data_IF_265342114366
#
_entry.id   IF_265342114366
#
_cell.length_a   1.000
_cell.length_b   1.000
_cell.length_c   1.000
_cell.angle_alpha   90.00
_cell.angle_beta   90.00
_cell.angle_gamma   90.00
#
_symmetry.space_group_name_H-M   'P 1'
#
loop_
_entity.id
_entity.type
_entity.pdbx_description
1 polymer ?
#
# COMPACT_ATOMS: atom_id res chain seq x y z
N UNK A 1 -27.13 -33.88 -14.86
CA UNK A 1 -26.23 -32.94 -15.03
C UNK A 1 -26.05 -32.15 -13.48
N UNK A 2 -25.09 -32.19 -13.18
CA UNK A 2 -23.97 -31.71 -12.22
C UNK A 2 -23.33 -30.46 -11.81
N UNK A 3 -23.66 -29.33 -11.71
CA UNK A 3 -22.88 -28.29 -11.53
C UNK A 3 -21.81 -28.30 -10.79
N UNK A 4 -20.27 -28.06 -11.19
CA UNK A 4 -19.04 -28.11 -10.34
C UNK A 4 -19.33 -26.56 -9.74
N UNK A 5 -19.29 -25.99 -8.93
CA UNK A 5 -19.47 -24.87 -8.36
C UNK A 5 -17.90 -24.67 -8.14
N UNK A 6 -16.68 -23.81 -8.90
CA UNK A 6 -15.43 -23.57 -9.06
C UNK A 6 -15.29 -22.57 -7.55
N UNK A 7 -14.93 -22.50 -6.28
CA UNK A 7 -14.84 -22.02 -5.43
C UNK A 7 -13.73 -21.46 -5.29
N UNK A 8 -13.07 -20.03 -5.94
CA UNK A 8 -12.03 -19.66 -6.21
C UNK A 8 -11.94 -19.00 -4.71
N UNK A 9 -10.92 -19.61 -3.77
CA UNK A 9 -9.77 -19.13 -2.52
C UNK A 9 -9.21 -18.30 -2.91
N UNK A 10 -9.34 -17.16 -3.06
CA UNK A 10 -8.27 -16.21 -2.77
C UNK A 10 -7.47 -16.07 -1.51
N UNK A 11 -6.66 -17.02 -1.60
CA UNK A 11 -4.82 -16.91 -0.76
C UNK A 11 -4.96 -14.49 -0.27
N UNK A 12 -5.73 -14.59 0.65
CA UNK A 12 -5.21 -13.71 1.44
C UNK A 12 -3.75 -13.90 2.27
N UNK A 13 -2.57 -13.38 1.27
CA UNK A 13 -1.56 -13.32 2.31
C UNK A 13 -1.77 -11.87 3.44
N UNK A 14 -1.85 -12.60 4.56
CA UNK A 14 -2.00 -11.62 5.39
C UNK A 14 -0.55 -11.04 5.63
N UNK A 15 0.41 -10.31 5.39
CA UNK A 15 1.66 -9.94 6.10
C UNK A 15 1.30 -9.49 7.25
N UNK A 16 1.70 -10.66 8.68
CA UNK A 16 2.12 -10.44 9.35
C UNK A 16 3.19 -9.42 9.79
N UNK A 17 3.05 -8.17 9.94
CA UNK A 17 4.15 -6.92 10.35
C UNK A 17 3.80 -7.27 11.52
N UNK A 18 5.02 -8.23 12.51
CA UNK A 18 5.37 -7.82 13.67
C UNK A 18 5.67 -6.54 14.15
N UNK A 19 5.45 -5.81 15.00
CA UNK A 19 5.63 -4.74 15.62
C UNK A 19 6.43 -4.62 16.12
N UNK A 20 7.83 -3.95 15.87
CA UNK A 20 9.01 -3.50 16.20
C UNK A 20 9.13 -3.27 17.44
N UNK A 21 10.13 -3.49 18.71
CA UNK A 21 10.19 -2.67 19.84
C UNK A 21 11.22 -2.23 20.36
N UNK A 22 11.58 -1.07 21.10
CA UNK A 22 12.80 -0.44 21.55
C UNK A 22 12.43 -0.39 23.25
N UNK A 23 13.26 -0.95 24.40
CA UNK A 23 13.07 -1.31 25.76
C UNK A 23 12.66 -2.83 25.87
N UNK A 24 12.29 -2.96 26.96
CA UNK A 24 12.72 -1.80 28.14
C UNK A 24 14.10 -1.54 28.26
N UNK A 25 13.49 0.31 28.73
CA UNK A 25 14.42 1.03 29.31
C UNK A 25 14.35 1.62 30.49
N UNK A 26 15.54 2.10 31.33
CA UNK A 26 14.94 2.97 32.11
C UNK A 26 15.35 3.69 32.10
N UNK A 27 14.37 4.73 32.56
CA UNK A 27 14.72 6.59 32.56
C UNK A 27 16.06 6.72 33.47
N UNK A 28 16.28 7.86 32.62
CA UNK A 28 18.07 8.67 33.55
C UNK A 28 17.62 9.84 33.94
N UNK A 29 16.45 10.58 34.23
CA UNK A 29 16.01 11.66 34.50
C UNK A 29 14.81 11.41 35.59
N UNK A 30 14.96 12.65 36.83
CA UNK A 30 14.35 12.03 38.58
C UNK A 30 13.71 13.73 38.47
N UNK A 31 12.48 13.87 38.86
CA UNK A 31 12.30 15.27 39.49
C UNK A 31 11.03 15.23 40.05
N UNK A 32 10.33 15.44 41.04
CA UNK A 32 9.50 15.97 41.58
C UNK A 32 8.84 17.27 40.98
N UNK A 33 7.46 17.32 40.64
CA UNK A 33 6.45 18.10 40.06
C UNK A 33 5.37 18.28 40.85
N UNK A 34 4.93 19.79 40.67
CA UNK A 34 4.11 20.05 42.21
C UNK A 34 2.75 19.46 41.54
N UNK A 35 2.05 18.84 42.76
CA UNK A 35 0.64 18.76 41.60
C UNK A 35 -0.21 19.57 42.92
N UNK A 36 -1.43 20.21 42.19
CA UNK A 36 -2.11 20.90 42.85
C UNK A 36 -2.82 19.82 43.78
N UNK A 37 -2.91 20.08 45.00
CA UNK A 37 -3.49 19.71 46.20
C UNK A 37 -2.59 18.62 46.77
N UNK A 38 -1.49 18.54 46.36
CA UNK A 38 -1.05 17.12 46.82
C UNK A 38 -0.07 17.51 47.91
N UNK A 39 0.28 16.67 49.41
CA UNK A 39 0.87 17.46 50.49
C UNK A 39 1.65 16.36 50.81
N UNK A 40 2.47 15.96 49.62
CA UNK A 40 3.73 15.45 50.13
C UNK A 40 4.53 14.91 48.50
N UNK A 41 6.03 15.62 49.06
CA UNK A 41 6.81 15.24 47.95
C UNK A 41 7.80 13.44 47.83
N UNK A 42 7.87 13.11 46.95
CA UNK A 42 8.93 11.95 46.59
C UNK A 42 10.14 12.30 47.03
N UNK A 43 11.04 11.40 48.22
CA UNK A 43 12.48 11.52 48.24
C UNK A 43 13.15 10.48 47.78
N UNK A 44 14.49 11.16 47.06
CA UNK A 44 15.49 10.31 46.54
C UNK A 44 14.92 10.09 45.40
N UNK A 45 14.08 10.65 44.21
CA UNK A 45 13.60 10.41 43.27
C UNK A 45 14.64 9.62 42.44
N UNK A 46 16.11 9.82 42.25
CA UNK A 46 16.88 9.02 41.15
C UNK A 46 16.87 7.86 41.69
N UNK A 47 16.93 7.19 43.14
CA UNK A 47 16.56 5.54 43.09
C UNK A 47 15.26 5.16 42.25
N UNK A 48 14.31 5.64 41.55
CA UNK A 48 13.64 4.46 40.68
C UNK A 48 14.43 4.48 39.63
N UNK A 49 15.39 4.50 39.74
CA UNK A 49 16.24 4.00 38.45
C UNK A 49 16.52 2.17 38.08
N UNK A 50 16.63 1.74 38.59
CA UNK A 50 17.03 0.33 38.55
C UNK A 50 16.63 -0.45 39.75
N UNK A 51 16.01 -1.90 39.25
CA UNK A 51 15.67 -3.03 40.51
C UNK A 51 16.85 -3.22 41.48
N UNK A 52 17.40 -2.34 42.49
CA UNK A 52 18.15 -2.76 42.93
C UNK A 52 17.99 -2.97 44.78
N UNK A 53 16.85 -2.84 44.63
CA UNK A 53 16.09 -2.67 46.67
C UNK A 53 16.35 -0.84 47.28
N UNK A 54 16.70 -0.04 46.24
CA UNK A 54 16.98 0.97 46.82
C UNK A 54 15.98 2.22 46.03
N UNK A 55 14.90 2.70 46.90
CA UNK A 55 13.87 3.20 46.57
C UNK A 55 13.77 4.86 46.29
N UNK A 56 12.97 5.36 45.28
CA UNK A 56 12.39 5.98 45.36
C UNK A 56 11.39 6.54 46.48
N UNK A 57 11.22 6.86 47.43
CA UNK A 57 10.32 6.93 48.49
C UNK A 57 9.20 8.08 48.98
N UNK A 58 8.18 8.00 49.90
CA UNK A 58 7.56 8.71 50.71
C UNK A 58 7.08 7.89 52.27
N UNK A 59 6.92 8.79 53.11
CA UNK A 59 6.33 8.82 54.19
C UNK A 59 5.66 9.01 54.89
N UNK A 60 4.36 9.01 55.46
CA UNK A 60 3.37 9.66 56.12
C UNK A 60 2.50 10.74 55.58
N UNK A 61 1.98 9.78 54.23
CA UNK A 61 0.78 10.36 54.14
C UNK A 61 0.05 10.87 55.12
N UNK A 62 -1.05 12.37 55.47
CA UNK A 62 -1.88 12.53 56.58
C UNK A 62 -2.71 11.15 56.07
N UNK A 63 -3.76 11.69 57.55
CA UNK A 63 -4.95 10.29 57.61
C UNK A 63 -6.37 11.33 57.33
N UNK A 64 -6.27 12.14 56.36
CA UNK A 64 -7.27 12.24 55.46
C UNK A 64 -7.78 12.20 54.41
N UNK A 65 -9.16 12.03 53.72
CA UNK A 65 -9.41 11.54 52.72
C UNK A 65 -8.74 12.79 51.56
N UNK A 66 -8.42 12.65 50.54
CA UNK A 66 -7.86 12.95 49.45
C UNK A 66 -5.97 13.42 49.73
N UNK A 67 -5.28 12.55 50.38
CA UNK A 67 -3.92 12.82 50.56
C UNK A 67 -2.82 11.84 49.59
N UNK A 68 -2.76 12.81 48.92
CA UNK A 68 -1.46 12.05 47.81
C UNK A 68 -0.48 12.83 47.56
N UNK A 69 0.63 12.24 46.53
CA UNK A 69 2.06 13.04 46.88
C UNK A 69 1.79 13.79 45.47
N UNK A 70 2.79 14.55 45.56
CA UNK A 70 3.37 15.20 44.23
C UNK A 70 3.32 14.10 42.61
N UNK A 71 3.73 14.66 41.62
CA UNK A 71 4.12 13.82 40.55
C UNK A 71 5.53 13.49 41.12
N UNK A 72 6.15 12.25 40.80
CA UNK A 72 7.71 11.90 40.67
C UNK A 72 7.51 11.77 38.62
N UNK A 73 8.37 12.64 38.57
CA UNK A 73 8.17 12.15 36.41
C UNK A 73 9.49 11.70 36.90
N UNK A 74 10.19 10.83 35.89
CA UNK A 74 10.85 9.56 34.87
C UNK A 74 11.21 10.26 33.85
N UNK A 75 12.27 10.27 32.71
CA UNK A 75 12.16 11.01 31.83
C UNK A 75 13.64 10.69 30.98
N UNK A 76 14.18 10.58 29.93
CA UNK A 76 15.65 10.50 29.47
C UNK A 76 15.36 8.90 29.22
N UNK A 77 15.10 8.25 28.84
CA UNK A 77 14.85 6.99 28.96
C UNK A 77 16.06 6.26 27.23
N UNK A 78 16.22 7.50 26.40
CA UNK A 78 16.85 7.15 25.52
C UNK A 78 16.31 6.03 24.59
N UNK A 79 15.33 5.85 23.80
CA UNK A 79 14.79 4.96 23.30
C UNK A 79 15.49 4.54 21.99
N UNK A 80 15.93 5.45 21.29
CA UNK A 80 16.48 5.13 19.83
C UNK A 80 15.54 5.02 18.76
N UNK A 81 14.36 5.30 18.81
CA UNK A 81 13.23 4.50 17.95
C UNK A 81 14.04 5.55 16.32
N UNK A 82 13.97 4.26 15.50
CA UNK A 82 14.19 5.06 14.07
C UNK A 82 13.52 5.72 13.37
N UNK A 83 14.28 6.48 12.66
CA UNK A 83 13.33 8.01 12.20
C UNK A 83 12.27 7.41 11.02
N UNK A 84 10.95 7.98 11.14
CA UNK A 84 10.44 7.79 10.44
C UNK A 84 9.54 6.50 10.55
N UNK A 85 9.55 6.55 11.90
CA UNK A 85 8.60 4.77 12.27
C UNK A 85 7.25 5.37 12.72
N UNK A 86 6.28 4.31 12.38
CA UNK A 86 4.41 4.73 13.09
C UNK A 86 4.74 4.36 14.44
N UNK A 87 4.39 5.25 15.35
CA UNK A 87 4.16 4.69 16.82
C UNK A 87 3.33 3.54 17.30
N UNK A 88 3.12 2.53 17.49
CA UNK A 88 2.33 1.71 17.56
C UNK A 88 1.53 1.69 19.22
N UNK A 89 2.42 1.47 20.41
CA UNK A 89 1.89 1.83 21.61
C UNK A 89 3.19 2.19 22.42
N UNK A 90 3.03 2.15 23.48
CA UNK A 90 3.91 2.57 24.70
C UNK A 90 3.17 1.96 25.60
N UNK A 91 4.07 1.01 26.78
CA UNK A 91 4.46 -0.01 27.77
C UNK A 91 5.11 0.66 28.78
N UNK A 92 4.37 1.08 29.97
CA UNK A 92 5.30 1.08 31.24
C UNK A 92 5.26 -0.15 32.08
N UNK A 93 6.27 -0.36 32.64
CA UNK A 93 6.43 -1.06 33.53
C UNK A 93 6.89 -0.63 35.36
N UNK A 94 6.38 -0.57 35.87
CA UNK A 94 6.74 -0.01 37.50
C UNK A 94 7.15 -1.19 38.48
N UNK A 95 7.91 -1.08 39.34
CA UNK A 95 8.25 -2.21 40.37
C UNK A 95 8.32 -1.55 41.55
N UNK A 96 7.30 -1.48 42.45
CA UNK A 96 6.90 -0.54 43.40
C UNK A 96 6.35 -1.48 44.56
N UNK A 97 6.81 -0.73 45.80
CA UNK A 97 5.75 -1.41 47.07
C UNK A 97 5.26 -0.23 47.87
N UNK A 98 4.86 -1.36 48.99
CA UNK A 98 4.56 -0.42 50.47
C UNK A 98 4.31 -1.68 51.50
N UNK A 99 5.31 -1.48 52.57
CA UNK A 99 5.48 -2.41 53.61
C UNK A 99 3.94 -2.16 54.16
N UNK A 100 3.23 -1.34 54.55
CA UNK A 100 1.87 -0.99 54.68
C UNK A 100 0.91 -1.58 54.26
N UNK A 101 1.04 -2.01 52.92
CA UNK A 101 0.21 -1.71 51.94
C UNK A 101 -1.17 -0.67 52.13
N UNK A 102 -1.04 0.76 52.57
CA UNK A 102 -2.12 1.84 52.36
C UNK A 102 -1.94 2.34 51.63
N UNK A 103 -0.72 2.17 50.11
CA UNK A 103 -0.88 2.83 49.11
C UNK A 103 -1.55 2.31 47.97
N UNK A 104 -1.80 3.39 46.70
CA UNK A 104 -2.35 3.04 45.88
C UNK A 104 -1.94 4.27 44.52
N UNK A 105 -2.06 4.37 43.27
CA UNK A 105 -2.04 4.89 42.59
C UNK A 105 -3.10 6.43 42.50
N UNK A 106 -2.76 7.21 42.46
CA UNK A 106 -3.50 8.67 42.84
C UNK A 106 -3.66 9.36 40.93
N UNK A 107 -2.65 9.02 40.23
CA UNK A 107 -2.28 9.43 38.68
C UNK A 107 -0.77 8.82 38.28
N UNK A 108 -1.07 8.13 37.09
CA UNK A 108 -0.14 8.06 36.28
C UNK A 108 -0.56 8.01 34.52
N UNK A 109 0.47 9.18 34.18
CA UNK A 109 0.21 9.68 33.06
C UNK A 109 1.67 9.63 32.17
N UNK A 110 1.11 9.90 30.82
CA UNK A 110 3.05 9.94 30.01
C UNK A 110 3.02 11.66 30.24
N UNK A 111 4.67 11.64 30.02
CA UNK A 111 5.40 12.97 29.96
C UNK A 111 5.38 13.11 28.08
N UNK A 112 4.97 14.40 27.69
CA UNK A 112 5.06 14.56 26.50
C UNK A 112 6.48 15.72 26.37
N UNK A 113 7.35 16.39 25.93
CA UNK A 113 7.98 17.32 26.49
C UNK A 113 8.30 18.10 28.29
N UNK A 114 8.51 16.97 28.94
CA UNK A 114 8.05 17.60 30.13
C UNK A 114 6.86 17.75 30.73
N UNK A 115 5.61 17.65 29.85
CA UNK A 115 4.54 18.30 30.30
C UNK A 115 3.84 16.81 30.64
N UNK A 116 3.23 17.01 32.01
CA UNK A 116 1.78 15.55 31.78
C UNK A 116 1.16 16.05 31.04
N UNK A 117 0.50 14.71 30.61
CA UNK A 117 -0.73 14.82 29.65
C UNK A 117 -1.26 13.32 29.12
N UNK A 118 -1.88 12.98 28.25
CA UNK A 118 -2.58 11.81 27.90
C UNK A 118 -3.89 11.38 29.39
N UNK A 119 -4.09 9.92 28.22
CA UNK A 119 -5.29 9.38 29.43
C UNK A 119 -4.43 9.37 30.54
N UNK A 120 -5.69 9.10 32.03
CA UNK A 120 -4.95 8.54 33.12
C UNK A 120 -5.26 6.67 32.97
N UNK A 121 -4.03 6.78 33.65
CA UNK A 121 -3.72 5.46 33.96
C UNK A 121 -4.13 4.30 35.06
N UNK A 122 -3.95 5.18 36.22
CA UNK A 122 -3.68 4.93 37.60
C UNK A 122 -4.78 3.39 37.39
N UNK A 123 -4.78 2.59 38.28
CA UNK A 123 -5.42 1.41 38.94
C UNK A 123 -6.65 1.37 40.00
N UNK A 124 -6.07 2.06 41.11
CA UNK A 124 -6.15 2.00 42.14
C UNK A 124 -6.46 0.69 42.92
N UNK A 125 -4.74 0.13 42.53
CA UNK A 125 -4.69 -1.23 42.94
C UNK A 125 -3.67 -1.35 43.77
N UNK A 126 -3.36 -1.13 45.35
CA UNK A 126 -3.03 -1.30 46.63
C UNK A 126 -1.34 -1.73 46.12
N UNK A 127 -0.20 -1.23 46.60
CA UNK A 127 0.97 -1.19 46.64
C UNK A 127 1.27 -2.48 47.55
N UNK A 128 1.86 -3.88 47.09
CA UNK A 128 2.63 -5.21 47.60
C UNK A 128 2.91 -4.89 48.67
N UNK A 129 3.16 -5.75 49.63
CA UNK A 129 4.22 -5.25 51.22
C UNK A 129 5.68 -5.67 50.06
N UNK A 130 6.00 -6.50 49.29
CA UNK A 130 7.16 -6.62 48.77
C UNK A 130 7.02 -6.01 47.52
N UNK A 131 8.27 -6.10 46.45
CA UNK A 131 8.27 -5.23 45.09
C UNK A 131 7.26 -5.96 44.32
N UNK A 132 6.88 -5.42 43.29
CA UNK A 132 6.12 -5.84 42.37
C UNK A 132 5.79 -4.99 41.59
N UNK A 133 5.94 -5.60 40.40
CA UNK A 133 5.71 -5.10 38.83
C UNK A 133 4.44 -4.84 38.63
N UNK A 134 3.79 -3.62 38.18
CA UNK A 134 2.46 -3.49 37.12
C UNK A 134 2.62 -2.86 36.43
N UNK A 135 1.97 -3.30 34.64
CA UNK A 135 2.18 -2.59 33.55
C UNK A 135 1.11 -1.72 33.11
N UNK A 136 1.16 -0.43 32.94
CA UNK A 136 0.38 0.37 32.18
C UNK A 136 0.46 0.37 30.73
N UNK A 137 -0.61 0.28 29.78
CA UNK A 137 -0.99 0.75 28.34
C UNK A 137 -0.53 -0.66 27.66
N UNK A 138 0.31 -0.47 27.10
CA UNK A 138 0.96 -1.77 26.06
C UNK A 138 1.04 -1.51 24.27
N UNK A 139 0.63 -2.72 24.03
CA UNK A 139 1.55 -2.65 22.50
C UNK A 139 0.38 -1.89 21.02
N UNK A 140 -0.98 -1.85 21.93
CA UNK A 140 -1.52 -0.58 20.75
C UNK A 140 -2.23 0.51 21.58
N UNK A 141 -1.68 0.89 22.97
CA UNK A 141 -1.91 1.98 23.71
C UNK A 141 -1.29 3.49 23.56
N UNK A 142 -1.77 4.21 23.08
CA UNK A 142 -1.03 5.56 22.35
C UNK A 142 -1.61 6.69 23.58
N UNK A 143 -2.01 5.80 24.69
CA UNK A 143 -2.30 7.18 25.86
C UNK A 143 -3.04 8.35 25.27
N UNK A 144 -3.82 7.84 24.85
CA UNK A 144 -4.72 9.20 23.69
C UNK A 144 -4.04 10.02 23.39
N UNK A 145 -2.69 10.19 22.69
CA UNK A 145 -1.83 11.02 22.38
C UNK A 145 -1.33 10.59 20.94
N UNK A 146 -0.92 11.44 20.40
CA UNK A 146 -0.43 11.16 18.90
C UNK A 146 1.28 11.18 18.88
N UNK A 147 1.76 10.20 18.60
CA UNK A 147 3.14 10.10 18.92
C UNK A 147 4.25 10.19 17.27
N UNK A 148 5.20 10.97 17.23
CA UNK A 148 6.34 10.89 16.60
C UNK A 148 7.91 10.12 17.18
N UNK A 149 8.15 9.69 16.15
CA UNK A 149 9.59 9.19 16.67
C UNK A 149 10.63 10.53 17.40
N UNK A 150 10.73 11.83 17.07
CA UNK A 150 11.24 13.04 17.61
C UNK A 150 10.81 12.85 18.71
N UNK A 151 9.51 12.24 19.02
CA UNK A 151 8.45 12.50 20.51
C UNK A 151 9.08 11.51 21.10
N UNK A 152 9.33 11.01 20.79
CA UNK A 152 9.36 9.63 21.84
C UNK A 152 11.21 9.13 21.94
N UNK A 153 11.99 10.34 21.33
CA UNK A 153 13.55 10.20 21.33
C UNK A 153 13.72 11.52 22.75
N UNK A 154 13.15 12.46 22.83
CA UNK A 154 13.13 13.59 23.49
C UNK A 154 12.91 12.94 25.01
N UNK A 155 14.18 13.90 25.26
CA UNK A 155 14.49 13.57 25.99
C UNK A 155 13.60 14.14 27.62
N UNK A 156 12.67 14.63 27.24
CA UNK A 156 11.12 14.94 28.25
C UNK A 156 9.95 14.18 28.32
N UNK A 157 10.29 12.90 26.91
CA UNK A 157 9.26 11.84 27.26
C UNK A 157 9.95 11.14 28.37
N UNK A 158 8.57 10.70 28.78
CA UNK A 158 8.20 10.13 29.88
C UNK A 158 7.05 9.97 30.75
N UNK A 159 7.03 9.33 32.09
CA UNK A 159 6.14 8.99 32.99
C UNK A 159 6.19 9.92 34.35
N UNK A 160 4.99 10.31 34.42
CA UNK A 160 4.30 11.15 35.49
C UNK A 160 3.48 10.02 36.50
N UNK A 161 4.25 10.36 38.12
CA UNK A 161 3.40 9.17 38.78
C UNK A 161 3.11 9.59 40.39
N UNK A 162 2.13 9.88 40.68
CA UNK A 162 1.37 10.02 41.84
C UNK A 162 0.60 9.04 42.74
N UNK A 163 0.71 9.25 44.09
CA UNK A 163 0.37 7.87 44.50
C UNK A 163 -0.80 8.79 45.55
N UNK A 164 -1.88 7.72 46.24
CA UNK A 164 -2.56 7.92 47.45
C UNK A 164 -2.80 7.03 48.23
N UNK A 165 -3.06 7.78 49.40
CA UNK A 165 -3.28 6.89 50.71
C UNK A 165 -4.81 6.30 50.32
N UNK A 166 -4.67 4.82 50.47
CA UNK A 166 -6.16 4.77 50.67
C UNK A 166 -6.97 4.76 52.05
N UNK A 167 -8.29 5.06 51.54
CA UNK A 167 -8.88 5.60 52.29
C UNK A 167 -9.68 4.47 53.52
N UNK A 168 -9.57 4.75 54.67
CA UNK A 168 -10.28 4.15 55.60
C UNK A 168 -9.14 3.10 56.59
N UNK A 169 -7.85 3.16 55.66
CA UNK A 169 -6.71 2.79 56.49
C UNK A 169 -5.79 3.56 57.16
N UNK A 170 -5.35 2.36 58.57
CA UNK A 170 -4.39 2.99 59.50
C UNK A 170 -3.55 2.48 59.50
N UNK A 171 -2.44 3.63 60.44
CA UNK A 171 -1.21 3.42 60.37
C UNK A 171 -0.21 4.07 59.49
N UNK A 172 0.93 4.19 59.64
CA UNK A 172 1.81 5.12 58.37
C UNK A 172 1.32 4.51 56.75
N UNK A 173 1.95 5.35 55.66
CA UNK A 173 1.66 5.18 54.55
C UNK A 173 3.14 5.23 53.92
N UNK A 174 3.80 4.74 53.70
CA UNK A 174 5.06 4.34 52.89
C UNK A 174 5.56 4.39 51.73
N UNK A 175 4.96 4.43 50.49
CA UNK A 175 4.89 3.75 49.24
C UNK A 175 6.71 4.24 48.82
N UNK A 176 7.08 2.84 47.83
CA UNK A 176 8.57 3.35 46.95
C UNK A 176 7.48 2.77 46.08
N UNK A 177 9.04 3.03 44.85
CA UNK A 177 9.51 3.00 43.40
C UNK A 177 10.85 2.39 43.29
N UNK A 178 10.91 1.46 42.86
CA UNK A 178 12.37 1.15 42.75
C UNK A 178 12.83 0.72 41.32
N UNK A 179 12.33 0.58 40.44
CA UNK A 179 12.31 0.54 38.60
C UNK A 179 11.11 1.30 38.31
N UNK A 180 11.28 1.58 37.42
CA UNK A 180 10.55 2.11 36.11
C UNK A 180 10.94 1.89 34.51
N UNK A 181 10.36 1.12 33.92
CA UNK A 181 10.82 1.06 32.57
C UNK A 181 9.87 1.46 31.32
N UNK A 182 10.25 1.72 30.32
CA UNK A 182 9.24 1.95 29.21
C UNK A 182 9.78 1.35 27.85
N UNK A 183 9.21 0.45 27.31
CA UNK A 183 8.99 -0.47 26.44
C UNK A 183 7.76 0.24 25.10
N UNK A 184 8.44 0.35 23.80
CA UNK A 184 7.87 1.30 22.46
C UNK A 184 7.87 0.71 21.61
N UNK A 185 6.77 0.36 21.39
CA UNK A 185 5.88 -0.73 20.22
C UNK A 185 5.24 0.53 18.91
N UNK A 186 6.54 0.05 17.53
CA UNK A 186 6.98 0.97 16.53
C UNK A 186 6.31 -0.17 15.32
N UNK A 187 6.16 0.43 13.76
CA UNK A 187 5.95 0.02 12.33
C UNK A 187 6.80 0.54 11.26
N UNK A 188 7.15 -0.11 10.32
CA UNK A 188 7.15 0.48 9.19
C UNK A 188 5.99 1.31 9.11
N UNK A 189 6.33 2.66 8.68
CA UNK A 189 4.52 3.21 7.94
C UNK A 189 4.36 2.33 6.60
N UNK A 190 3.42 1.72 6.28
CA UNK A 190 2.63 1.16 5.73
C UNK A 190 2.22 1.93 4.56
N UNK A 191 3.16 2.26 3.57
CA UNK A 191 3.02 2.96 2.09
C UNK A 191 1.83 2.02 1.64
N UNK A 192 0.60 2.59 1.82
CA UNK A 192 -0.31 1.94 1.17
C UNK A 192 0.11 2.03 -0.28
N UNK A 193 0.06 0.73 -1.35
CA UNK A 193 0.19 1.02 -2.43
C UNK A 193 -0.48 2.28 -3.01
N UNK A 194 -0.30 2.47 -4.12
CA UNK A 194 -0.82 4.00 -4.99
C UNK A 194 -1.85 3.46 -5.62
N UNK A 195 -2.94 3.88 -4.99
CA UNK A 195 -4.24 3.47 -5.44
C UNK A 195 -4.71 4.30 -6.66
N UNK A 196 -4.50 3.50 -7.40
CA UNK A 196 -4.93 3.93 -8.98
C UNK A 196 -6.33 3.78 -9.15
N UNK A 197 -6.89 5.12 -9.35
CA UNK A 197 -8.23 5.41 -9.08
C UNK A 197 -8.73 4.75 -10.99
N UNK A 198 -7.92 4.85 -12.00
CA UNK A 198 -8.40 5.01 -13.14
C UNK A 198 -7.11 4.57 -14.15
N UNK A 199 -7.56 3.54 -15.19
CA UNK A 199 -6.70 3.10 -15.85
C UNK A 199 -7.39 3.02 -17.27
N UNK A 200 -7.25 3.54 -18.34
CA UNK A 200 -7.74 3.53 -19.81
C UNK A 200 -7.05 3.49 -20.81
N UNK A 201 -7.37 2.92 -22.20
CA UNK A 201 -6.47 3.01 -22.93
C UNK A 201 -7.51 3.65 -24.30
N UNK A 202 -7.35 3.95 -24.75
CA UNK A 202 -8.49 4.50 -26.35
C UNK A 202 -7.62 4.65 -27.11
N UNK A 203 -8.11 4.51 -28.59
CA UNK A 203 -7.81 4.50 -29.96
C UNK A 203 -8.13 6.44 -30.43
N UNK A 204 -6.95 6.30 -30.68
CA UNK A 204 -7.20 7.95 -30.93
C UNK A 204 -6.81 8.02 -32.21
N UNK A 205 -7.13 8.32 -33.53
CA UNK A 205 -6.62 8.02 -35.20
C UNK A 205 -5.82 6.25 -35.41
N UNK A 206 -4.51 6.42 -35.48
CA UNK A 206 -3.54 5.78 -36.05
C UNK A 206 -2.55 5.15 -34.26
N UNK A 207 -3.13 5.39 -33.18
CA UNK A 207 -2.20 6.30 -31.65
C UNK A 207 -3.69 5.13 -30.73
N UNK A 208 -3.15 4.89 -29.69
CA UNK A 208 -3.48 4.59 -28.86
C UNK A 208 -3.54 5.45 -27.43
N UNK A 209 -4.08 6.42 -27.00
CA UNK A 209 -3.95 7.27 -26.21
C UNK A 209 -4.23 6.11 -24.67
N UNK A 210 -2.97 6.39 -23.82
CA UNK A 210 -3.49 5.56 -22.48
C UNK A 210 -3.34 6.57 -21.36
N UNK A 211 -4.10 6.81 -20.67
CA UNK A 211 -4.78 7.58 -19.16
C UNK A 211 -4.91 7.20 -18.04
N UNK A 212 -3.87 7.75 -17.07
CA UNK A 212 -4.42 7.21 -15.35
C UNK A 212 -4.73 8.18 -14.70
N UNK A 213 -5.74 7.75 -13.48
CA UNK A 213 -5.45 8.77 -12.47
C UNK A 213 -4.88 7.99 -11.37
N UNK A 214 -4.14 8.57 -10.33
CA UNK A 214 -3.63 7.92 -8.85
C UNK A 214 -4.18 8.67 -7.54
N UNK A 215 -4.96 8.42 -6.51
CA UNK A 215 -4.94 8.82 -5.61
C UNK A 215 -3.76 9.72 -5.05
N UNK A 216 -3.28 9.34 -3.76
CA UNK A 216 -1.80 9.58 -3.32
C UNK A 216 -1.13 8.84 -3.80
N UNK A 217 -0.09 9.49 -3.81
CA UNK A 217 1.37 8.87 -4.68
C UNK A 217 2.50 8.70 -3.25
N UNK A 218 2.70 7.53 -2.79
CA UNK A 218 3.21 7.52 -1.64
C UNK A 218 4.73 6.44 -2.17
N UNK A 219 6.03 7.13 -1.92
CA UNK A 219 7.34 5.94 -2.71
C UNK A 219 7.14 5.60 -3.85
N UNK A 220 6.34 5.92 -4.46
CA UNK A 220 6.53 5.98 -6.01
C UNK A 220 7.52 5.97 -6.86
N UNK A 221 8.49 5.47 -7.35
CA UNK A 221 8.93 5.33 -8.65
C UNK A 221 9.25 5.69 -9.75
N UNK A 222 8.06 4.74 -10.64
CA UNK A 222 8.16 5.48 -12.06
C UNK A 222 6.75 3.95 -12.18
N UNK A 223 5.74 4.80 -13.68
CA UNK A 223 4.89 4.02 -14.40
C UNK A 223 5.52 3.35 -15.29
N UNK A 224 5.28 1.79 -15.66
CA UNK A 224 5.86 1.77 -17.21
C UNK A 224 4.36 1.40 -17.75
N UNK A 225 4.36 2.27 -18.52
CA UNK A 225 2.96 1.25 -19.69
C UNK A 225 3.81 0.04 -20.72
N UNK A 226 2.90 -1.19 -20.65
CA UNK A 226 2.98 -2.62 -20.88
C UNK A 226 2.23 -2.84 -21.96
N UNK A 227 2.54 -3.26 -23.12
CA UNK A 227 1.41 -3.58 -24.30
C UNK A 227 1.64 -5.34 -24.66
N UNK A 228 0.60 -5.69 -24.71
CA UNK A 228 0.73 -7.66 -25.15
C UNK A 228 -0.01 -7.25 -26.67
N UNK A 229 0.43 -8.86 -27.44
CA UNK A 229 -0.33 -9.21 -28.46
C UNK A 229 -1.70 -10.47 -27.63
N UNK A 230 -1.32 -10.92 -26.67
CA UNK A 230 -2.22 -12.25 -26.37
C UNK A 230 -2.62 -12.02 -24.98
N UNK A 231 -2.22 -11.01 -24.26
CA UNK A 231 -2.68 -10.57 -22.58
C UNK A 231 -2.45 -11.19 -21.87
N UNK A 232 -0.89 -12.55 -22.04
CA UNK A 232 0.10 -12.59 -20.86
C UNK A 232 1.45 -12.34 -21.11
N UNK A 233 1.62 -12.23 -22.45
CA UNK A 233 3.39 -12.21 -22.53
C UNK A 233 3.11 -10.14 -22.44
N UNK A 234 3.83 -9.39 -21.51
CA UNK A 234 3.99 -8.11 -21.68
C UNK A 234 5.08 -7.36 -22.26
N UNK A 235 5.29 -6.77 -23.01
CA UNK A 235 6.53 -5.82 -22.86
C UNK A 235 6.28 -3.93 -23.17
N UNK A 236 7.58 -3.98 -22.27
CA UNK A 236 7.10 -2.09 -21.44
C UNK A 236 7.35 -1.28 -22.49
N UNK A 237 7.30 -0.57 -23.10
CA UNK A 237 6.68 0.31 -24.56
C UNK A 237 7.01 1.92 -24.15
N UNK A 238 6.56 2.51 -23.12
CA UNK A 238 7.12 3.91 -21.68
C UNK A 238 7.42 3.53 -20.51
N UNK A 239 7.90 4.37 -20.30
CA UNK A 239 8.09 4.77 -18.62
C UNK A 239 7.92 6.13 -18.30
N UNK A 240 7.15 6.51 -17.61
CA UNK A 240 6.99 7.80 -17.07
C UNK A 240 6.96 8.25 -15.40
N UNK A 241 8.19 8.94 -15.21
CA UNK A 241 8.56 8.87 -13.88
C UNK A 241 7.56 9.63 -12.88
N UNK A 242 6.82 9.33 -11.44
CA UNK A 242 6.10 9.63 -10.67
C UNK A 242 6.13 10.76 -10.33
N UNK A 243 5.27 11.93 -9.70
CA UNK A 243 5.50 12.87 -9.46
C UNK A 243 5.63 13.06 -7.83
N UNK A 244 5.33 11.82 -7.50
CA UNK A 244 5.10 11.54 -5.98
C UNK A 244 4.29 12.58 -4.83
N UNK A 245 2.84 12.84 -5.32
CA UNK A 245 2.15 13.65 -5.18
C UNK A 245 1.10 13.24 -4.26
N UNK A 246 0.94 14.07 -3.16
CA UNK A 246 -0.09 13.95 -2.13
C UNK A 246 -1.67 14.18 -2.10
N UNK A 247 -1.76 14.38 -3.27
CA UNK A 247 -2.83 14.70 -4.10
C UNK A 247 -3.28 14.15 -5.48
N UNK A 248 -4.53 13.53 -5.71
CA UNK A 248 -4.92 13.06 -7.22
C UNK A 248 -4.07 13.74 -8.18
N UNK A 249 -3.36 12.67 -8.79
CA UNK A 249 -2.44 13.55 -10.07
C UNK A 249 -3.37 12.00 -11.53
N UNK A 250 -2.93 12.90 -12.43
CA UNK A 250 -3.04 12.62 -13.68
C UNK A 250 -2.21 12.44 -14.54
N UNK A 251 -1.78 11.30 -15.19
CA UNK A 251 -1.05 11.08 -16.36
C UNK A 251 -1.41 10.87 -18.11
N UNK A 252 -0.70 10.66 -18.61
CA UNK A 252 -0.93 10.30 -19.87
C UNK A 252 0.47 9.56 -20.93
N UNK A 253 -0.08 8.88 -21.66
CA UNK A 253 0.74 8.43 -22.32
C UNK A 253 0.60 8.05 -23.63
N UNK A 254 0.91 7.20 -24.69
CA UNK A 254 0.84 7.12 -26.05
C UNK A 254 1.51 6.21 -26.82
N UNK A 255 1.02 5.09 -27.14
CA UNK A 255 1.33 4.22 -28.14
C UNK A 255 1.43 4.47 -29.72
N UNK A 256 2.18 5.32 -29.86
CA UNK A 256 2.33 5.43 -31.68
C UNK A 256 2.15 4.75 -32.56
N UNK A 257 2.76 2.84 -32.45
CA UNK A 257 2.98 2.15 -33.15
C UNK A 257 2.02 0.74 -32.63
N UNK A 258 0.70 1.09 -32.09
CA UNK A 258 -0.14 -0.45 -31.91
C UNK A 258 0.17 -1.27 -32.76
N UNK A 259 -0.03 -2.66 -32.29
CA UNK A 259 -0.25 -4.18 -32.91
C UNK A 259 -1.70 -3.35 -34.09
N UNK A 260 -1.28 -4.31 -34.72
CA UNK A 260 -2.54 -4.70 -36.02
C UNK A 260 -3.67 -5.28 -35.17
N UNK A 261 -4.79 -5.35 -35.20
CA UNK A 261 -6.04 -6.12 -34.19
C UNK A 261 -6.06 -6.04 -32.99
N UNK A 262 -5.78 -6.61 -32.21
CA UNK A 262 -6.15 -6.60 -30.40
C UNK A 262 -4.91 -6.33 -30.25
N UNK A 263 -5.01 -5.22 -28.76
CA UNK A 263 -4.09 -4.80 -28.45
C UNK A 263 -4.62 -4.80 -27.05
N UNK A 264 -3.68 -5.25 -25.70
CA UNK A 264 -3.85 -5.45 -24.51
C UNK A 264 -2.85 -4.68 -23.86
N UNK A 265 -3.25 -3.53 -22.86
CA UNK A 265 -2.82 -2.73 -22.29
C UNK A 265 -2.80 -3.21 -20.50
N UNK A 266 -1.61 -2.91 -20.11
CA UNK A 266 -1.51 -2.11 -18.81
C UNK A 266 -0.41 -1.40 -18.17
N UNK A 267 -0.88 -1.16 -16.93
CA UNK A 267 0.30 -0.47 -15.95
C UNK A 267 0.97 -1.13 -15.15
N UNK A 268 2.38 -1.19 -15.48
CA UNK A 268 3.32 -1.86 -14.10
C UNK A 268 3.34 -0.51 -13.33
N UNK A 269 3.53 -0.26 -12.17
CA UNK A 269 3.88 0.79 -10.96
C UNK A 269 4.47 0.09 -10.08
N UNK A 270 5.27 0.90 -10.46
CA UNK A 270 6.99 0.24 -9.85
C UNK A 270 7.30 1.69 -8.14
N UNK A 271 7.57 1.16 -7.16
CA UNK A 271 7.73 1.89 -5.84
C UNK A 271 9.30 1.87 -5.45
N UNK A 272 9.98 2.94 -4.61
CA UNK A 272 10.83 2.89 -4.50
C UNK A 272 12.09 1.40 -3.73
N UNK A 273 11.28 1.54 -3.15
CA UNK A 273 11.77 0.20 -2.57
C UNK A 273 11.88 -1.51 -3.44
N UNK A 274 11.08 -1.27 -4.67
CA UNK A 274 11.14 -2.14 -5.36
C UNK A 274 10.19 -3.00 -5.91
N UNK A 275 9.14 -3.08 -5.27
CA UNK A 275 7.87 -3.27 -5.29
C UNK A 275 6.84 -3.26 -6.10
N UNK A 276 5.78 -4.32 -6.81
CA UNK A 276 5.30 -3.99 -8.30
C UNK A 276 3.97 -4.16 -8.08
N UNK A 277 2.94 -2.92 -8.36
CA UNK A 277 1.83 -3.59 -9.14
C UNK A 277 1.13 -3.35 -9.64
N UNK A 278 0.06 -3.98 -10.36
CA UNK A 278 -0.15 -3.85 -12.20
C UNK A 278 -1.76 -2.86 -11.91
N UNK A 279 -2.60 -2.55 -12.90
CA UNK A 279 -3.62 -1.89 -13.10
C UNK A 279 -4.38 -3.46 -13.54
N UNK A 280 -5.64 -3.44 -13.67
CA UNK A 280 -6.01 -3.95 -14.99
C UNK A 280 -6.02 -3.70 -16.23
N UNK A 281 -6.15 -4.86 -17.40
CA UNK A 281 -6.05 -5.11 -18.26
C UNK A 281 -7.03 -3.91 -19.28
N UNK A 282 -6.42 -2.98 -19.66
CA UNK A 282 -7.55 -2.62 -21.48
C UNK A 282 -7.17 -3.34 -22.50
N UNK A 283 -8.35 -3.45 -22.84
CA UNK A 283 -8.17 -4.24 -24.40
C UNK A 283 -8.79 -2.90 -25.34
N UNK A 284 -7.94 -3.12 -26.83
CA UNK A 284 -7.81 -2.24 -27.87
C UNK A 284 -8.00 -3.10 -28.79
N UNK A 285 -9.20 -2.46 -29.99
CA UNK A 285 -9.37 -3.09 -31.09
C UNK A 285 -9.44 -2.23 -31.65
N UNK A 286 -7.89 -2.01 -32.65
CA UNK A 286 -7.47 -1.21 -33.81
C UNK A 286 -8.08 -2.12 -35.19
N UNK A 287 -9.06 -1.70 -35.61
CA UNK A 287 -9.79 -2.42 -37.10
C UNK A 287 -8.96 -1.21 -37.99
N UNK A 288 -7.83 -1.66 -38.24
CA UNK A 288 -7.33 -1.20 -39.55
C UNK A 288 -8.78 -0.76 -40.56
N UNK A 289 -9.09 0.80 -40.97
CA UNK A 289 -10.27 0.77 -41.31
C UNK A 289 -10.10 0.22 -42.29
N UNK A 290 -11.73 -0.95 -42.85
CA UNK A 290 -11.92 -1.00 -44.09
C UNK A 290 -11.65 -2.86 -44.03
N UNK A 291 -12.28 -3.67 -43.77
CA UNK A 291 -12.14 -5.15 -44.27
C UNK A 291 -12.08 -5.00 -45.60
N UNK A 292 -10.53 -5.20 -45.91
CA UNK A 292 -10.13 -5.02 -47.45
C UNK A 292 -11.23 -6.77 -47.87
N UNK A 293 -12.51 -6.54 -48.76
CA UNK A 293 -12.84 -7.06 -49.09
C UNK A 293 -12.75 -7.24 -50.95
N UNK A 294 -13.04 -8.10 -51.37
CA UNK A 294 -12.85 -8.77 -53.11
C UNK A 294 -14.56 -8.83 -53.16
N UNK A 295 -14.76 -7.94 -54.48
CA UNK A 295 -16.01 -8.40 -54.78
C UNK A 295 -16.29 -8.01 -56.28
N UNK A 296 -17.50 -8.66 -56.30
CA UNK A 296 -18.28 -9.52 -55.97
C UNK A 296 -18.24 -10.49 -55.47
N UNK A 297 -18.76 -11.55 -54.54
CA UNK A 297 -18.46 -12.97 -53.90
C UNK A 297 -19.08 -13.53 -54.71
N UNK A 298 -20.07 -13.33 -55.94
CA UNK A 298 -20.18 -14.59 -56.95
C UNK A 298 -19.37 -14.06 -58.14
N UNK A 299 -18.67 -14.13 -58.40
CA UNK A 299 -17.37 -13.91 -59.64
C UNK A 299 -18.07 -14.60 -60.65
N UNK A 300 -18.36 -14.01 -62.00
CA UNK A 300 -18.69 -15.00 -63.33
C UNK A 300 -17.29 -14.47 -64.51
N UNK A 301 -16.76 -15.17 -65.40
CA UNK A 301 -15.89 -15.00 -66.00
C UNK A 301 -15.85 -13.74 -66.69
N UNK A 302 -14.96 -13.31 -66.84
CA UNK A 302 -15.36 -12.15 -67.81
C UNK A 302 -15.93 -11.10 -67.20
N UNK A 303 -15.82 -10.79 -66.20
CA UNK A 303 -16.60 -9.49 -65.09
C UNK A 303 -15.46 -9.02 -64.40
N UNK A 304 -15.70 -8.04 -64.16
CA UNK A 304 -14.41 -7.24 -62.62
C UNK A 304 -14.48 -7.72 -61.51
N UNK A 305 -13.18 -7.98 -61.28
CA UNK A 305 -13.00 -8.05 -59.57
C UNK A 305 -12.49 -7.04 -59.26
N UNK A 306 -13.40 -6.78 -58.39
CA UNK A 306 -12.99 -5.49 -57.14
C UNK A 306 -12.83 -5.96 -55.50
N UNK A 307 -11.48 -4.77 -55.11
CA UNK A 307 -11.31 -4.90 -54.12
C UNK A 307 -11.31 -3.61 -53.60
N UNK A 308 -11.33 -3.82 -52.42
CA UNK A 308 -11.57 -2.25 -51.15
C UNK A 308 -10.95 -2.20 -51.31
N UNK A 309 -9.75 -0.91 -51.80
CA UNK A 309 -8.25 -0.36 -51.01
C UNK A 309 -8.41 1.36 -51.34
N UNK A 310 -9.23 1.71 -49.97
CA UNK A 310 -9.11 2.97 -50.19
C UNK A 310 -8.29 4.36 -49.77
N UNK A 311 -7.00 3.48 -49.37
CA UNK A 311 -5.57 4.08 -49.36
C UNK A 311 -4.87 3.87 -50.95
N UNK A 312 -5.32 3.65 -51.79
CA UNK A 312 -4.11 3.41 -52.81
C UNK A 312 -3.25 2.47 -52.84
N UNK A 313 -2.89 1.34 -51.71
CA UNK A 313 -1.68 1.00 -51.47
C UNK A 313 -1.22 -0.21 -51.99
N UNK A 314 -0.30 -0.56 -52.54
CA UNK A 314 0.02 -1.43 -53.70
C UNK A 314 -0.26 -3.13 -53.15
N UNK A 315 -1.61 -3.82 -53.13
CA UNK A 315 -1.97 -4.61 -52.49
C UNK A 315 -1.57 -6.44 -53.87
N UNK A 316 -1.53 -7.13 -53.21
CA UNK A 316 -1.59 -8.70 -53.56
C UNK A 316 -2.25 -9.25 -53.39
N UNK A 317 -2.93 -10.45 -54.14
CA UNK A 317 -3.77 -11.10 -53.94
C UNK A 317 -3.88 -12.26 -54.59
N UNK A 318 -3.50 -13.50 -53.22
CA UNK A 318 -3.63 -14.73 -53.66
C UNK A 318 -4.64 -15.69 -54.02
N UNK A 319 -5.23 -16.34 -54.76
CA UNK A 319 -6.45 -17.23 -55.30
C UNK A 319 -5.74 -18.67 -54.43
N UNK A 320 -6.92 -19.15 -54.15
CA UNK A 320 -6.71 -21.03 -53.97
C UNK A 320 -8.15 -21.31 -54.14
N UNK A 321 -7.72 -22.80 -54.60
CA UNK A 321 -8.85 -23.88 -54.64
C UNK A 321 -9.64 -24.30 -53.47
N UNK A 322 -10.46 -24.78 -53.03
CA UNK A 322 -11.19 -25.78 -51.85
C UNK A 322 -9.91 -26.55 -51.80
N UNK A 323 -9.04 -27.00 -52.97
CA UNK A 323 -7.94 -28.07 -51.78
C UNK A 323 -6.79 -27.56 -51.71
N UNK A 324 -6.76 -26.45 -51.43
CA UNK A 324 -5.72 -25.17 -51.58
C UNK A 324 -4.25 -24.66 -52.08
N UNK A 325 -4.80 -25.34 -53.71
CA UNK A 325 -3.82 -25.34 -54.96
C UNK A 325 -3.92 -24.16 -54.89
N UNK A 326 -2.74 -22.99 -55.45
CA UNK A 326 -2.59 -21.74 -56.05
C UNK A 326 -3.80 -21.97 -57.01
N UNK A 327 -4.43 -21.04 -57.31
CA UNK A 327 -5.50 -20.40 -59.10
C UNK A 327 -4.76 -19.35 -59.38
N UNK A 328 -4.28 -18.41 -58.62
CA UNK A 328 -3.94 -17.05 -59.34
C UNK A 328 -3.00 -16.42 -58.17
N UNK A 329 -2.49 -15.07 -59.08
CA UNK A 329 -2.16 -13.72 -58.40
C UNK A 329 -2.48 -12.76 -58.78
N UNK A 330 -2.94 -11.63 -57.71
CA UNK A 330 -3.18 -10.36 -58.75
C UNK A 330 -2.69 -9.35 -57.97
N UNK A 331 -1.51 -8.45 -58.48
CA UNK A 331 -1.15 -7.28 -57.87
C UNK A 331 -2.02 -5.98 -58.72
N UNK A 332 -2.23 -5.51 -57.21
CA UNK A 332 -2.90 -3.07 -57.77
C UNK A 332 -2.44 -2.76 -57.09
N UNK A 333 -2.55 -1.64 -57.34
CA UNK A 333 -2.75 -0.45 -56.63
C UNK A 333 -3.79 0.07 -57.05
N UNK A 334 -4.79 0.02 -57.08
CA UNK A 334 -5.87 0.45 -57.90
C UNK A 334 -6.93 -0.39 -57.01
N UNK A 335 -8.45 -0.27 -57.38
CA UNK A 335 -9.34 -1.43 -56.19
C UNK A 335 -9.98 -2.11 -57.31
N UNK A 336 -9.23 -3.16 -58.90
CA UNK A 336 -9.45 -3.22 -59.43
C UNK A 336 -8.41 -4.33 -59.80
N UNK A 337 -9.05 -6.01 -59.73
CA UNK A 337 -7.83 -6.71 -59.61
C UNK A 337 -7.84 -7.63 -61.16
N UNK A 338 -6.33 -8.18 -61.33
CA UNK A 338 -6.60 -8.38 -62.63
C UNK A 338 -7.22 -10.09 -62.44
N UNK A 339 -8.45 -10.78 -63.55
CA UNK A 339 -9.42 -11.97 -63.33
C UNK A 339 -8.45 -12.91 -64.06
N UNK A 340 -7.76 -12.44 -65.17
CA UNK A 340 -7.29 -13.78 -66.16
C UNK A 340 -6.89 -15.16 -65.17
N UNK A 341 -6.25 -15.10 -63.90
CA UNK A 341 -6.07 -16.49 -63.39
C UNK A 341 -6.87 -17.27 -63.00
N UNK A 342 -8.16 -16.35 -63.06
CA UNK A 342 -9.05 -17.34 -62.52
C UNK A 342 -9.80 -17.92 -63.56
N UNK A 343 -9.97 -17.46 -64.98
CA UNK A 343 -10.69 -17.98 -66.03
C UNK A 343 -10.75 -19.32 -65.87
N UNK A 344 -10.33 -20.38 -65.50
CA UNK A 344 -10.88 -21.68 -65.69
C UNK A 344 -11.16 -22.03 -64.22
N UNK A 345 -11.59 -21.43 -62.96
CA UNK A 345 -11.90 -21.78 -61.62
C UNK A 345 -13.42 -21.59 -61.84
N UNK A 346 -13.80 -22.92 -61.54
CA UNK A 346 -15.44 -23.11 -61.17
C UNK A 346 -15.47 -23.96 -59.25
N UNK A 347 -16.44 -23.10 -59.27
CA UNK A 347 -16.62 -23.11 -57.50
C UNK A 347 -15.96 -22.25 -56.38
N UNK A 348 -15.67 -22.46 -55.09
CA UNK A 348 -15.44 -21.94 -54.08
C UNK A 348 -14.18 -21.63 -53.94
N UNK A 349 -13.75 -20.75 -54.53
CA UNK A 349 -11.67 -19.89 -54.40
C UNK A 349 -11.65 -19.01 -53.36
N UNK A 350 -10.81 -19.65 -52.16
CA UNK A 350 -10.45 -18.79 -51.06
C UNK A 350 -9.26 -17.55 -51.92
N UNK A 351 -9.63 -16.42 -51.17
CA UNK A 351 -8.39 -15.51 -51.21
C UNK A 351 -7.67 -14.87 -49.64
N UNK A 352 -6.44 -14.87 -50.05
CA UNK A 352 -5.30 -13.66 -49.03
C UNK A 352 -4.72 -12.89 -49.97
N UNK A 353 -4.97 -12.12 -49.03
CA UNK A 353 -4.65 -10.25 -49.39
C UNK A 353 -3.29 -9.64 -48.16
N UNK A 354 -2.23 -9.73 -48.97
CA UNK A 354 -0.99 -8.75 -48.26
C UNK A 354 -0.61 -7.14 -49.03
N UNK A 355 -0.14 -6.95 -48.31
CA UNK A 355 -0.08 -5.07 -48.11
C UNK A 355 1.88 -5.61 -49.14
N UNK A 356 2.21 -3.99 -49.31
CA UNK A 356 3.34 -4.03 -49.95
C UNK A 356 4.87 -4.67 -49.09
N UNK A 357 4.43 -4.64 -47.40
CA UNK A 357 5.12 -5.43 -46.59
C UNK A 357 5.38 -6.57 -46.38
N UNK A 358 4.34 -7.45 -46.95
CA UNK A 358 4.18 -9.03 -46.85
C UNK A 358 3.42 -9.26 -45.62
N UNK A 359 2.29 -8.35 -44.92
CA UNK A 359 1.44 -8.49 -43.90
C UNK A 359 0.14 -9.29 -44.65
N UNK A 360 0.07 -9.74 -44.47
CA UNK A 360 -1.66 -10.08 -44.31
C UNK A 360 -2.40 -9.92 -44.30
N UNK A 361 -3.38 -8.58 -44.55
CA UNK A 361 -4.25 -7.86 -44.32
C UNK A 361 -5.99 -8.14 -44.41
N UNK A 362 -6.01 -8.96 -45.12
CA UNK A 362 -7.57 -9.67 -45.40
C UNK A 362 -7.47 -10.91 -46.14
N UNK A 363 -8.46 -12.30 -45.84
CA UNK A 363 -8.70 -13.34 -46.68
C UNK A 363 -9.93 -13.47 -46.46
N UNK A 364 -11.01 -14.09 -47.36
CA UNK A 364 -12.44 -14.63 -47.70
C UNK A 364 -12.32 -15.79 -49.00
N UNK A 365 -13.70 -15.46 -49.26
CA UNK A 365 -13.53 -16.43 -50.32
C UNK A 365 -14.84 -15.96 -51.40
N UNK A 366 -14.71 -16.13 -52.80
CA UNK A 366 -15.89 -16.03 -53.49
C UNK A 366 -16.52 -17.49 -54.29
N UNK A 367 -17.57 -17.30 -55.23
CA UNK A 367 -18.04 -18.28 -56.05
C UNK A 367 -17.56 -17.74 -57.43
N UNK A 368 -16.42 -18.70 -57.68
CA UNK A 368 -16.49 -18.39 -59.24
C UNK A 368 -17.50 -19.59 -60.07
N UNK A 369 -18.09 -18.93 -61.23
CA UNK A 369 -19.51 -19.93 -62.19
C UNK A 369 -19.23 -19.75 -63.62
#
# INVERSE_FOLDING_TARGET
>A
MKAFLLFCISSFTVLNINAQTKGPKTGGGFSNESLAGSNKSWVSVENAEGSDDVYADFSSLNTGSNSFTDYIHINKFQLDVPTGKLIKGIEVTVERSDPDQNTSDYSVKILKYDIVTGNEKSTGITYTATDSEITFGGPADLWGEVWTDDMINDNGFGIAIAAQRIDGTSGPTSGRIDNVTITVYYEDPTTLPVSLVNFSAKKNNKSIDITWTTDIEADMKHYEIQRSSDGRNFSTIQTIQSRNSVSSTSYAGNDSKPLNGISYYRLKMIETDGNTTYSRIAVVQLRTGNSIAVYPTIWKKGTALNISNPNNEKLTAYFFTSTGQQAGISTTINSTLATNTLNNQKGIVYYKIINADGQQIGTGNLLAN
#
